data_IF_225661789740
#
_entry.id   IF_225661789740
#
_cell.length_a   1.000
_cell.length_b   1.000
_cell.length_c   1.000
_cell.angle_alpha   90.00
_cell.angle_beta   90.00
_cell.angle_gamma   90.00
#
_symmetry.space_group_name_H-M   'P 1'
#
loop_
_entity.id
_entity.type
_entity.pdbx_description
1 polymer ?
#
# COMPACT_ATOMS: atom_id res chain seq x y z
N UNK A 1 60.84 -22.08 19.41
CA UNK A 1 59.82 -22.88 19.68
C UNK A 1 59.06 -22.03 19.58
N UNK A 2 57.98 -21.97 18.39
CA UNK A 2 56.99 -21.59 17.95
C UNK A 2 55.79 -21.95 18.56
N UNK A 3 55.04 -20.80 19.29
CA UNK A 3 53.65 -20.95 19.67
C UNK A 3 52.52 -20.35 19.14
N UNK A 4 52.10 -21.31 18.17
CA UNK A 4 50.97 -21.22 16.93
C UNK A 4 49.83 -21.00 17.78
N UNK A 5 49.04 -19.84 17.39
CA UNK A 5 47.95 -19.51 18.47
C UNK A 5 46.45 -19.89 17.20
N UNK A 6 46.16 -21.04 17.57
CA UNK A 6 45.01 -22.11 16.44
C UNK A 6 43.88 -20.57 16.28
N UNK A 7 43.88 -20.12 15.46
CA UNK A 7 42.11 -19.36 14.85
C UNK A 7 41.61 -19.95 14.06
N UNK A 8 40.28 -20.26 15.23
CA UNK A 8 39.07 -20.98 15.09
C UNK A 8 38.34 -20.43 14.17
N UNK A 9 38.18 -21.11 12.77
CA UNK A 9 37.14 -20.45 11.34
C UNK A 9 36.08 -20.73 11.93
N UNK A 10 35.36 -19.14 11.90
CA UNK A 10 34.21 -18.70 12.23
C UNK A 10 33.47 -19.38 10.80
N UNK A 11 32.39 -20.73 11.05
CA UNK A 11 31.74 -20.44 9.30
C UNK A 11 31.07 -19.23 9.39
N UNK A 12 30.50 -19.44 7.61
CA UNK A 12 29.56 -18.43 7.19
C UNK A 12 28.40 -18.48 8.18
N UNK A 13 28.31 -17.42 8.81
CA UNK A 13 26.64 -17.13 9.67
C UNK A 13 26.07 -17.99 8.45
N UNK A 14 25.21 -18.56 8.99
CA UNK A 14 24.04 -18.77 8.37
C UNK A 14 23.32 -17.30 7.79
N UNK A 15 22.36 -17.06 6.63
CA UNK A 15 21.46 -16.21 6.60
C UNK A 15 20.98 -15.85 7.64
N UNK A 16 20.83 -14.43 8.20
CA UNK A 16 20.07 -14.20 9.86
C UNK A 16 18.64 -14.23 9.19
N UNK A 17 18.26 -14.86 9.92
CA UNK A 17 16.46 -15.01 9.79
C UNK A 17 16.05 -13.77 9.87
N UNK A 18 15.74 -13.44 8.71
CA UNK A 18 14.28 -12.45 8.77
C UNK A 18 13.97 -12.28 10.26
N UNK A 19 14.12 -11.63 11.39
CA UNK A 19 13.17 -11.18 12.86
C UNK A 19 11.86 -11.34 12.28
N UNK A 20 10.88 -11.98 12.42
CA UNK A 20 9.68 -12.13 12.29
C UNK A 20 8.43 -10.25 12.56
N UNK A 21 8.70 -9.77 11.88
CA UNK A 21 7.83 -8.94 12.42
C UNK A 21 6.52 -9.38 12.85
N UNK A 22 6.62 -8.27 14.00
CA UNK A 22 5.53 -8.52 15.19
C UNK A 22 3.92 -8.44 13.96
N UNK A 23 2.89 -8.86 14.10
CA UNK A 23 1.43 -9.27 13.37
C UNK A 23 0.70 -7.85 14.60
N UNK A 24 0.36 -6.97 13.63
CA UNK A 24 -0.42 -5.92 14.29
C UNK A 24 -2.12 -6.41 14.80
N UNK A 25 -2.55 -7.39 13.18
CA UNK A 25 -3.85 -8.26 13.56
C UNK A 25 -3.90 -9.67 13.13
N UNK A 26 -4.81 -10.24 13.98
CA UNK A 26 -4.93 -11.62 13.66
C UNK A 26 -6.50 -11.94 13.26
N UNK A 27 -6.99 -12.85 12.52
CA UNK A 27 -8.05 -12.86 12.14
C UNK A 27 -8.89 -13.69 11.06
N UNK A 28 -9.83 -14.48 10.78
CA UNK A 28 -10.10 -15.11 10.16
C UNK A 28 -11.29 -14.49 9.11
N UNK A 29 -11.05 -14.80 7.76
CA UNK A 29 -11.58 -14.52 6.69
C UNK A 29 -11.75 -15.68 5.42
N UNK A 30 -12.89 -15.67 5.12
CA UNK A 30 -13.31 -16.66 3.70
C UNK A 30 -12.71 -15.74 2.80
N UNK A 31 -11.68 -15.95 2.06
CA UNK A 31 -11.00 -15.89 0.74
C UNK A 31 -11.08 -16.66 -0.48
N UNK A 32 -11.84 -16.60 -1.27
CA UNK A 32 -11.91 -17.54 -2.70
C UNK A 32 -12.70 -18.62 -2.48
N UNK A 33 -13.63 -18.41 -1.53
CA UNK A 33 -14.84 -19.40 -0.80
C UNK A 33 -13.83 -20.51 -0.11
N UNK A 34 -12.86 -20.24 0.59
CA UNK A 34 -12.08 -20.80 2.12
C UNK A 34 -11.89 -19.91 3.05
N UNK A 35 -12.29 -20.87 4.06
CA UNK A 35 -11.71 -20.38 5.55
C UNK A 35 -10.36 -19.91 5.47
N UNK A 36 -9.90 -18.78 5.61
CA UNK A 36 -8.24 -18.59 6.23
C UNK A 36 -7.93 -17.89 7.35
N UNK A 37 -6.32 -18.34 8.02
CA UNK A 37 -6.13 -17.39 9.06
C UNK A 37 -5.28 -16.05 8.36
N UNK A 38 -5.61 -15.29 8.84
CA UNK A 38 -5.07 -13.72 7.75
C UNK A 38 -4.22 -13.25 8.91
N UNK A 39 -3.21 -12.65 8.62
CA UNK A 39 -2.36 -12.36 9.48
C UNK A 39 -1.72 -10.79 8.80
N UNK A 40 -1.86 -9.45 9.54
CA UNK A 40 -1.62 -8.75 8.81
C UNK A 40 -0.47 -8.23 9.83
N UNK A 41 0.64 -7.34 9.06
CA UNK A 41 1.73 -6.99 9.51
C UNK A 41 1.99 -5.58 9.14
N UNK A 42 3.09 -4.64 9.46
CA UNK A 42 3.42 -2.97 9.10
C UNK A 42 4.09 -3.22 7.15
N UNK A 43 4.21 -4.45 6.89
CA UNK A 43 4.43 -4.68 5.15
C UNK A 43 3.99 -5.30 5.10
N UNK A 44 3.72 -6.56 5.42
CA UNK A 44 2.45 -7.62 4.60
C UNK A 44 1.36 -8.16 5.37
N UNK A 45 0.49 -8.48 4.30
CA UNK A 45 -0.87 -9.62 4.55
C UNK A 45 -0.23 -10.48 4.18
N UNK A 46 -0.70 -11.94 5.25
CA UNK A 46 -0.12 -13.22 4.83
C UNK A 46 -1.61 -13.88 4.78
N UNK A 47 -1.78 -14.76 4.10
CA UNK A 47 -3.06 -15.59 4.65
C UNK A 47 -2.97 -17.23 4.31
N UNK A 48 -3.18 -18.35 4.91
CA UNK A 48 -3.56 -19.67 4.55
C UNK A 48 -4.65 -20.51 5.29
N UNK A 49 -5.06 -20.97 3.43
CA UNK A 49 -6.41 -21.88 4.10
C UNK A 49 -6.24 -22.84 5.66
N UNK A 50 -7.36 -22.54 6.20
CA UNK A 50 -7.46 -23.60 7.46
C UNK A 50 -8.00 -24.67 7.10
N UNK A 51 -6.70 -25.73 7.22
CA UNK A 51 -7.34 -27.46 6.98
C UNK A 51 -7.83 -27.92 8.16
N UNK A 52 -8.69 -28.90 7.59
CA UNK A 52 -9.23 -29.87 8.94
C UNK A 52 -8.55 -30.46 9.14
N UNK A 53 -8.28 -31.16 11.02
CA UNK A 53 -7.49 -31.82 11.00
C UNK A 53 -7.86 -33.35 10.40
N UNK A 54 -6.95 -34.25 9.58
CA UNK A 54 -7.02 -35.02 8.92
C UNK A 54 -7.03 -36.65 9.76
N UNK A 55 -8.06 -37.35 10.31
CA UNK A 55 -7.65 -38.63 11.09
C UNK A 55 -6.53 -39.51 10.93
N UNK A 56 -6.22 -39.09 9.59
CA UNK A 56 -4.64 -39.74 8.95
C UNK A 56 -3.58 -39.45 9.61
N UNK A 57 -2.94 -38.57 9.94
CA UNK A 57 -1.76 -37.79 10.20
C UNK A 57 -0.66 -37.19 8.66
N UNK A 58 -1.49 -36.67 7.56
CA UNK A 58 -1.20 -36.61 6.80
C UNK A 58 -1.11 -34.89 6.41
N UNK A 59 0.06 -34.54 6.42
CA UNK A 59 0.17 -33.13 7.09
C UNK A 59 0.00 -32.32 5.06
N UNK A 60 -1.11 -32.01 4.41
CA UNK A 60 -1.46 -31.29 3.69
C UNK A 60 -0.54 -29.63 3.93
N UNK A 61 0.51 -29.80 3.61
CA UNK A 61 1.44 -27.87 3.68
C UNK A 61 0.10 -27.13 3.02
N UNK A 62 -0.42 -26.54 3.39
CA UNK A 62 -1.36 -24.93 2.87
C UNK A 62 -0.40 -24.26 1.66
N UNK A 63 -0.43 -23.61 1.16
CA UNK A 63 0.24 -22.86 0.56
C UNK A 63 0.06 -21.58 1.31
N UNK A 64 0.90 -20.85 1.69
CA UNK A 64 0.73 -19.71 2.28
C UNK A 64 0.50 -18.40 1.08
N UNK A 65 -0.56 -17.60 1.04
CA UNK A 65 0.34 -16.51 -0.23
C UNK A 65 -0.03 -15.12 0.54
N UNK A 66 0.93 -14.17 0.51
CA UNK A 66 1.88 -13.46 0.53
C UNK A 66 1.18 -11.95 -0.19
N UNK A 67 1.24 -10.93 -0.04
CA UNK A 67 1.19 -9.66 -0.60
C UNK A 67 2.04 -8.62 0.39
N UNK A 68 3.16 -7.84 -0.36
CA UNK A 68 3.62 -7.22 0.80
C UNK A 68 3.11 -5.73 -0.09
N UNK A 69 2.84 -5.05 1.81
CA UNK A 69 2.03 -3.53 1.09
C UNK A 69 2.76 -2.76 0.64
N UNK A 70 3.70 -2.07 0.12
CA UNK A 70 4.08 -2.07 -0.72
C UNK A 70 3.58 -2.14 -2.44
N UNK A 71 3.02 -2.77 -2.68
CA UNK A 71 2.04 -3.69 -3.96
C UNK A 71 0.91 -2.95 -3.92
N UNK A 72 0.30 -2.73 -2.39
CA UNK A 72 -1.44 -2.98 -2.38
C UNK A 72 -1.18 -1.20 -2.95
N UNK A 73 -2.68 -0.82 -3.43
CA UNK A 73 -2.67 0.61 -3.99
C UNK A 73 -3.97 1.16 -3.27
N UNK A 74 -4.85 0.47 -2.83
CA UNK A 74 -6.19 0.76 -2.54
C UNK A 74 -6.69 -0.32 -1.54
N UNK A 75 -7.53 0.09 -0.45
CA UNK A 75 -8.49 -0.29 0.33
C UNK A 75 -9.73 -0.29 0.28
N UNK A 76 -11.00 -1.20 0.62
CA UNK A 76 -12.25 -0.36 0.50
C UNK A 76 -12.70 -1.52 1.38
N UNK A 77 -13.80 -0.70 1.99
CA UNK A 77 -14.93 -1.77 2.46
C UNK A 77 -16.21 -2.37 1.50
N UNK A 78 -16.54 -3.41 1.27
CA UNK A 78 -17.63 -4.15 0.44
C UNK A 78 -18.56 -3.91 1.24
N UNK A 79 -19.51 -3.23 0.66
CA UNK A 79 -21.27 -3.19 1.18
C UNK A 79 -21.76 -3.55 -0.34
N UNK A 80 -23.02 -4.63 0.41
CA UNK A 80 -24.19 -5.38 -0.76
C UNK A 80 -25.50 -4.21 -0.54
N UNK A 81 -25.96 -3.03 -1.69
CA UNK A 81 -27.04 -2.74 -1.39
C UNK A 81 -28.27 -3.73 -2.23
N UNK A 82 -29.19 -3.49 -1.34
CA UNK A 82 -30.59 -4.37 -2.11
C UNK A 82 -31.27 -3.50 -2.59
N UNK A 83 -31.90 -4.02 -3.65
CA UNK A 83 -32.66 -3.49 -4.52
C UNK A 83 -33.84 -1.97 -3.91
N UNK A 84 -33.80 -0.77 -3.98
CA UNK A 84 -34.48 0.06 -3.77
C UNK A 84 -33.75 0.56 -2.71
N UNK A 85 -32.57 0.34 -1.91
CA UNK A 85 -31.96 0.86 -0.72
C UNK A 85 -30.82 1.66 -1.02
N UNK A 86 -31.20 3.34 -0.61
CA UNK A 86 -30.03 4.38 -1.12
C UNK A 86 -28.70 4.37 -0.37
N UNK A 87 -29.00 3.96 1.22
CA UNK A 87 -27.99 3.80 2.00
C UNK A 87 -27.82 2.55 2.82
N UNK A 88 -26.48 2.05 3.37
CA UNK A 88 -26.95 1.48 4.71
C UNK A 88 -26.81 -0.18 3.98
N UNK A 89 -26.27 -0.75 3.41
CA UNK A 89 -25.91 -1.81 2.69
C UNK A 89 -24.87 -2.74 3.33
N UNK A 90 -25.55 -4.13 3.37
CA UNK A 90 -24.50 -5.72 4.01
C UNK A 90 -23.45 -5.59 3.97
N UNK A 91 -22.62 -5.24 5.01
CA UNK A 91 -20.89 -5.39 4.86
C UNK A 91 -20.82 -6.64 4.97
N UNK A 92 -19.71 -7.12 3.98
CA UNK A 92 -19.43 -7.98 3.25
C UNK A 92 -18.06 -8.72 3.79
N UNK A 93 -16.89 -7.73 3.82
CA UNK A 93 -16.25 -7.36 4.03
C UNK A 93 -14.90 -6.45 3.65
N UNK A 94 -13.90 -6.76 3.53
CA UNK A 94 -12.54 -5.83 2.83
C UNK A 94 -12.25 -6.12 1.20
N UNK A 95 -12.11 -4.86 0.35
CA UNK A 95 -11.40 -5.35 -0.79
C UNK A 95 -9.79 -4.60 -0.71
N UNK A 96 -9.09 -5.05 -0.89
CA UNK A 96 -7.60 -4.81 -1.16
C UNK A 96 -7.74 -4.84 -2.48
N UNK A 97 -6.62 -4.01 -3.13
CA UNK A 97 -6.36 -4.04 -4.53
C UNK A 97 -4.66 -3.56 -4.83
N UNK A 98 -4.17 -4.51 -5.67
CA UNK A 98 -2.68 -4.31 -5.67
C UNK A 98 -2.33 -4.36 -6.71
N UNK A 99 -1.07 -4.00 -7.22
CA UNK A 99 -0.98 -3.74 -8.73
C UNK A 99 0.31 -4.75 -8.74
N UNK A 100 -0.19 -5.52 -10.29
CA UNK A 100 0.63 -6.55 -10.69
C UNK A 100 1.67 -6.12 -11.69
N UNK A 101 2.62 -6.43 -12.09
CA UNK A 101 3.98 -5.93 -12.68
C UNK A 101 3.52 -7.27 -14.32
N UNK A 102 3.14 -7.18 -15.17
CA UNK A 102 3.42 -8.10 -16.39
C UNK A 102 3.65 -8.04 -17.12
N UNK A 103 4.53 -6.96 -17.56
CA UNK A 103 5.62 -6.79 -18.88
C UNK A 103 6.28 -5.80 -18.43
N UNK A 104 7.38 -5.06 -19.04
CA UNK A 104 8.23 -4.36 -19.27
C UNK A 104 7.35 -2.78 -19.33
N UNK A 105 7.05 -1.98 -18.36
CA UNK A 105 6.28 -0.76 -18.74
C UNK A 105 4.75 -1.02 -18.51
N UNK A 106 4.13 -2.08 -18.14
CA UNK A 106 2.71 -2.52 -17.70
C UNK A 106 2.61 -3.31 -16.50
N UNK A 107 1.17 -2.21 -16.09
CA UNK A 107 0.92 -2.70 -14.74
C UNK A 107 -0.50 -3.35 -14.85
N UNK A 108 -0.64 -4.26 -14.15
CA UNK A 108 -2.36 -4.59 -14.14
C UNK A 108 -2.79 -5.07 -12.76
N UNK A 109 -4.44 -4.74 -12.38
CA UNK A 109 -4.54 -4.43 -10.80
C UNK A 109 -5.01 -5.98 -10.57
N UNK A 110 -5.41 -6.48 -9.26
CA UNK A 110 -5.60 -7.46 -8.63
C UNK A 110 -6.30 -6.83 -7.66
N UNK A 111 -7.40 -7.44 -7.49
CA UNK A 111 -8.46 -6.97 -6.05
C UNK A 111 -8.82 -8.49 -5.27
N UNK A 112 -8.17 -8.37 -4.03
CA UNK A 112 -8.18 -9.33 -3.06
C UNK A 112 -9.63 -9.08 -1.85
N UNK A 113 -10.08 -10.50 -1.92
CA UNK A 113 -11.63 -9.90 -1.18
C UNK A 113 -11.39 -10.83 0.10
N UNK A 114 -11.16 -10.45 1.25
CA UNK A 114 -11.44 -10.44 2.63
C UNK A 114 -12.95 -10.60 3.35
N UNK A 115 -13.55 -11.87 3.05
CA UNK A 115 -14.99 -11.66 3.50
C UNK A 115 -15.62 -12.50 4.47
N UNK A 116 -16.26 -10.70 5.64
CA UNK A 116 -16.28 -11.41 7.18
C UNK A 116 -17.82 -10.66 6.87
N UNK A 117 -18.34 -11.11 7.56
CA UNK A 117 -20.23 -10.47 7.72
C UNK A 117 -19.77 -9.43 9.21
N UNK A 118 -18.66 -9.57 10.41
CA UNK A 118 -18.63 -8.82 11.58
C UNK A 118 -18.35 -7.37 10.91
N UNK A 119 -19.27 -6.34 11.44
CA UNK A 119 -18.80 -5.41 10.68
C UNK A 119 -17.49 -4.62 11.84
N UNK A 120 -17.48 -5.04 12.69
CA UNK A 120 -16.59 -4.19 14.15
C UNK A 120 -14.98 -4.78 12.98
N UNK A 121 -15.39 -6.32 13.35
CA UNK A 121 -14.25 -7.09 12.54
C UNK A 121 -13.52 -6.18 11.42
N UNK A 122 -14.00 -6.25 10.27
CA UNK A 122 -13.97 -5.26 9.19
C UNK A 122 -13.49 -3.96 9.13
N UNK A 123 -14.12 -3.40 9.91
CA UNK A 123 -13.99 -1.90 10.73
C UNK A 123 -12.41 -1.64 11.41
N UNK A 124 -12.00 -2.50 12.13
CA UNK A 124 -11.11 -2.63 12.54
C UNK A 124 -9.63 -2.55 11.67
N UNK A 125 -9.70 -4.14 11.27
CA UNK A 125 -9.21 -4.44 9.95
C UNK A 125 -9.04 -3.20 8.97
N UNK A 126 -9.95 -2.54 8.66
CA UNK A 126 -9.77 -0.86 7.37
C UNK A 126 -9.07 -0.11 7.55
N UNK A 127 -9.45 -0.21 9.13
CA UNK A 127 -8.45 1.59 9.94
C UNK A 127 -7.01 0.61 9.65
N UNK A 128 -6.36 -0.15 10.28
CA UNK A 128 -5.23 -0.27 10.26
C UNK A 128 -4.55 -0.69 8.97
N UNK A 129 -5.10 -1.18 7.97
CA UNK A 129 -5.01 -1.25 6.35
C UNK A 129 -4.89 0.61 5.80
N UNK A 130 -5.91 1.09 6.54
CA UNK A 130 -5.85 2.52 6.20
C UNK A 130 -4.55 3.54 6.76
N UNK A 131 -4.23 2.92 8.38
CA UNK A 131 -2.75 3.75 8.86
C UNK A 131 -1.79 3.63 7.82
N UNK A 132 -1.57 2.05 7.52
CA UNK A 132 -0.32 1.77 6.78
C UNK A 132 -0.06 1.82 5.42
N UNK A 133 -1.20 2.30 4.69
CA UNK A 133 -1.36 2.61 3.45
C UNK A 133 -1.46 4.67 3.26
N UNK A 134 -1.25 5.43 4.60
CA UNK A 134 -1.22 6.76 4.98
C UNK A 134 -2.65 7.31 4.40
N UNK A 135 -3.32 6.84 4.18
CA UNK A 135 -4.65 7.34 3.42
C UNK A 135 -5.07 8.83 4.48
N UNK A 136 -5.12 9.75 3.62
CA UNK A 136 -5.47 11.01 4.10
C UNK A 136 -7.10 10.66 4.54
N UNK A 137 -7.90 11.95 5.17
CA UNK A 137 -9.01 11.87 5.79
C UNK A 137 -9.94 13.33 5.79
N UNK A 138 -8.88 14.44 5.89
CA UNK A 138 -9.47 15.61 5.69
C UNK A 138 -7.95 16.72 5.14
N UNK A 139 -8.87 18.05 4.41
CA UNK A 139 -7.95 18.74 4.23
C UNK A 139 -6.79 19.17 5.21
N UNK A 140 -5.47 19.08 4.40
CA UNK A 140 -4.32 19.73 5.43
C UNK A 140 -3.56 18.08 5.80
N UNK A 141 -4.47 17.39 5.70
CA UNK A 141 -3.99 15.77 6.52
C UNK A 141 -2.87 15.20 5.37
N UNK A 142 -3.07 15.21 4.16
CA UNK A 142 -1.65 15.39 3.11
C UNK A 142 -0.25 15.64 3.49
N UNK A 143 -0.54 16.84 3.75
CA UNK A 143 0.30 18.01 3.89
C UNK A 143 1.48 17.75 5.50
N UNK A 144 0.21 17.18 6.37
CA UNK A 144 0.84 17.04 7.40
C UNK A 144 1.87 15.83 7.73
N UNK A 145 1.47 14.71 7.23
CA UNK A 145 1.37 13.52 6.93
C UNK A 145 3.49 13.76 5.97
N UNK A 146 3.10 14.24 5.03
CA UNK A 146 4.42 14.56 4.33
C UNK A 146 5.49 15.16 4.83
N UNK A 147 4.80 16.12 6.23
CA UNK A 147 6.16 16.84 6.89
C UNK A 147 6.75 15.98 7.49
N UNK A 148 6.07 15.35 8.30
CA UNK A 148 6.41 14.56 9.76
C UNK A 148 7.26 13.05 8.35
N UNK A 149 6.88 12.73 7.51
CA UNK A 149 7.53 11.96 7.01
C UNK A 149 9.40 11.61 6.51
N UNK A 150 9.84 11.04 6.75
CA UNK A 150 11.03 10.78 6.10
C UNK A 150 11.35 10.43 4.84
N UNK A 151 11.09 10.99 3.47
CA UNK A 151 10.88 11.03 1.92
C UNK A 151 11.96 10.21 1.73
N UNK A 152 12.78 10.75 1.84
CA UNK A 152 14.52 9.68 1.33
C UNK A 152 14.47 8.08 1.98
N UNK A 153 13.32 7.60 2.39
CA UNK A 153 13.35 6.54 2.69
C UNK A 153 12.50 5.97 1.48
N UNK A 154 11.88 6.75 0.66
CA UNK A 154 10.94 6.04 -0.45
C UNK A 154 11.63 6.34 -1.88
N UNK A 155 11.16 5.68 -3.10
CA UNK A 155 11.62 6.21 -4.27
C UNK A 155 10.77 7.20 -4.97
N UNK A 156 8.98 7.60 -4.47
CA UNK A 156 8.33 8.08 -5.44
C UNK A 156 6.84 8.49 -4.09
N UNK A 157 6.51 9.66 -4.58
CA UNK A 157 5.36 9.61 -4.09
C UNK A 157 4.03 9.52 -5.12
N UNK A 158 2.76 8.76 -4.63
CA UNK A 158 2.20 8.50 -5.93
C UNK A 158 0.86 9.64 -5.60
N UNK A 159 0.42 10.45 -5.60
CA UNK A 159 -1.54 11.14 -5.31
C UNK A 159 -2.18 10.36 -6.08
N UNK A 160 -3.02 9.38 -5.29
CA UNK A 160 -4.35 9.08 -5.64
C UNK A 160 -5.62 9.82 -5.52
N UNK A 161 -6.36 10.56 -6.41
CA UNK A 161 -7.07 11.38 -5.64
C UNK A 161 -7.38 12.64 -7.01
N UNK A 162 -7.98 13.79 -6.80
CA UNK A 162 -8.28 14.52 -7.64
C UNK A 162 -7.32 15.87 -7.40
N UNK A 163 -7.86 17.41 -8.04
CA UNK A 163 -6.75 18.06 -7.82
C UNK A 163 -6.49 18.56 -6.57
N UNK A 164 -7.84 18.83 -6.12
CA UNK A 164 -7.23 19.49 -4.65
C UNK A 164 -6.23 18.67 -3.63
N UNK A 165 -6.57 17.01 -3.78
CA UNK A 165 -5.34 16.35 -3.16
C UNK A 165 -4.03 16.50 -3.76
N UNK A 166 -4.37 16.34 -5.31
CA UNK A 166 -2.60 16.66 -6.33
C UNK A 166 -2.10 17.59 -5.76
N UNK A 167 -2.92 19.01 -5.62
CA UNK A 167 -2.18 20.27 -5.31
C UNK A 167 -1.80 19.98 -3.14
N UNK A 168 -2.06 19.73 -2.96
CA UNK A 168 -1.78 19.36 -1.21
C UNK A 168 -0.65 18.61 -1.49
N UNK A 169 -0.89 17.64 -1.91
CA UNK A 169 0.18 16.38 -2.06
C UNK A 169 2.09 17.27 -2.36
N UNK A 170 1.96 18.13 -4.16
CA UNK A 170 2.83 18.70 -4.44
C UNK A 170 3.13 19.90 -3.95
N UNK A 171 2.67 21.00 -2.86
CA UNK A 171 2.73 21.92 -1.80
C UNK A 171 3.19 21.36 -0.81
N UNK A 172 2.85 19.78 -0.07
CA UNK A 172 3.71 19.47 0.72
C UNK A 172 4.95 19.17 0.46
N UNK A 173 5.03 18.36 -1.03
CA UNK A 173 6.92 18.11 -1.39
C UNK A 173 7.18 19.20 -1.15
N UNK A 174 7.68 20.18 -2.02
CA UNK A 174 8.24 21.46 -1.95
C UNK A 174 8.11 22.05 -0.81
N UNK A 175 6.98 22.61 -0.19
CA UNK A 175 7.16 22.51 1.41
C UNK A 175 8.53 22.04 2.44
N UNK A 176 8.40 20.65 2.30
CA UNK A 176 9.15 19.71 2.66
C UNK A 176 10.56 19.84 2.50
N UNK A 177 10.75 19.79 1.04
CA UNK A 177 12.19 20.33 0.55
C UNK A 177 12.38 21.50 0.94
N UNK A 178 11.87 22.92 1.12
CA UNK A 178 12.61 24.40 1.81
C UNK A 178 12.87 24.08 3.18
N UNK A 179 12.00 23.19 3.90
CA UNK A 179 12.39 22.95 5.64
C UNK A 179 13.79 22.15 5.78
N UNK A 180 13.74 21.39 4.77
CA UNK A 180 14.94 20.31 5.04
C UNK A 180 16.13 21.05 4.50
N UNK A 181 15.92 21.99 3.53
CA UNK A 181 16.80 22.28 3.04
C UNK A 181 17.18 23.96 4.05
N UNK A 182 16.44 24.42 5.15
CA UNK A 182 16.77 25.50 6.02
C UNK A 182 16.38 26.50 4.99
N UNK A 183 15.61 26.93 3.95
CA UNK A 183 15.06 27.98 3.64
C UNK A 183 13.63 28.62 4.11
N UNK A 184 13.54 29.91 3.71
CA UNK A 184 12.56 31.02 4.25
C UNK A 184 11.56 30.14 3.51
N UNK A 185 10.18 30.10 3.62
CA UNK A 185 8.80 29.88 3.15
C UNK A 185 7.76 30.49 2.64
N UNK A 186 8.06 32.09 3.12
CA UNK A 186 7.05 33.26 2.63
C UNK A 186 7.15 33.46 1.30
N UNK A 187 8.45 33.48 0.71
CA UNK A 187 8.65 34.32 -0.57
C UNK A 187 10.12 33.28 -1.24
N UNK A 188 10.04 32.40 -2.27
CA UNK A 188 10.95 31.66 -2.59
C UNK A 188 10.98 32.19 -4.41
N UNK A 189 11.99 32.64 -4.48
CA UNK A 189 12.23 32.89 -6.11
C UNK A 189 12.84 31.77 -6.85
N UNK A 190 13.58 30.94 -5.75
CA UNK A 190 14.13 29.65 -6.50
C UNK A 190 13.82 28.18 -5.59
N UNK A 191 12.67 27.18 -5.36
CA UNK A 191 12.27 26.56 -4.77
C UNK A 191 13.65 25.48 -5.26
N UNK A 192 13.31 25.33 -4.11
CA UNK A 192 14.52 23.80 -3.86
C UNK A 192 13.52 22.83 -4.40
N UNK A 193 14.14 21.56 -5.27
CA UNK A 193 13.34 20.98 -5.86
C UNK A 193 12.77 19.65 -4.75
N UNK A 194 11.84 19.08 -4.79
CA UNK A 194 11.31 18.08 -4.24
C UNK A 194 12.35 17.25 -4.46
N UNK A 195 12.93 16.18 -2.76
CA UNK A 195 13.73 14.90 -2.76
C UNK A 195 13.05 14.15 -3.35
N UNK A 196 11.97 13.59 -4.08
CA UNK A 196 11.31 12.36 -4.53
C UNK A 196 10.64 12.79 -5.62
N UNK A 197 10.20 11.91 -6.36
CA UNK A 197 9.26 12.56 -8.03
C UNK A 197 7.61 12.24 -7.48
N UNK A 198 6.70 12.79 -8.08
CA UNK A 198 5.42 12.91 -7.92
C UNK A 198 4.89 11.87 -8.97
N UNK A 199 4.00 10.87 -8.77
CA UNK A 199 3.40 10.28 -9.86
C UNK A 199 1.57 10.55 -9.64
N UNK A 200 0.82 10.73 -10.64
CA UNK A 200 -1.09 11.20 -10.54
C UNK A 200 -1.61 10.36 -11.20
N UNK A 201 -2.49 9.60 -9.91
CA UNK A 201 -3.33 8.94 -10.60
C UNK A 201 -4.75 9.64 -10.46
N UNK A 202 -5.42 9.78 -11.51
CA UNK A 202 -6.56 10.76 -10.96
C UNK A 202 -7.95 9.99 -10.81
N UNK A 203 -8.47 9.92 -10.00
CA UNK A 203 -9.72 9.58 -9.57
C UNK A 203 -10.77 10.66 -9.15
N UNK A 204 -10.97 11.07 -10.48
CA UNK A 204 -12.00 12.44 -10.29
C UNK A 204 -13.69 11.96 -10.15
N UNK A 205 -14.34 12.47 -8.92
CA UNK A 205 -15.50 12.54 -8.75
C UNK A 205 -15.86 12.50 -7.25
N UNK A 206 -16.51 14.13 -7.14
CA UNK A 206 -17.37 13.84 -5.50
C UNK A 206 -17.92 12.84 -4.98
N UNK A 207 -17.22 11.63 -4.60
CA UNK A 207 -18.18 10.83 -3.74
C UNK A 207 -16.67 10.14 -3.16
N UNK A 208 -16.71 10.33 -1.73
CA UNK A 208 -16.19 9.91 -0.39
C UNK A 208 -14.76 9.08 -0.49
N UNK A 209 -14.36 8.45 -1.22
CA UNK A 209 -13.30 7.57 -1.35
C UNK A 209 -12.27 8.15 -2.04
N UNK A 210 -10.89 8.80 -1.79
CA UNK A 210 -9.95 8.93 -2.82
C UNK A 210 -8.90 9.72 -1.88
N UNK A 211 -8.28 8.84 -1.40
CA UNK A 211 -7.45 9.88 -0.03
C UNK A 211 -6.32 9.11 0.38
N UNK A 212 -5.50 8.56 -0.90
CA UNK A 212 -4.46 7.20 -1.08
C UNK A 212 -3.14 8.26 -1.46
N UNK A 213 -2.21 8.53 -0.18
CA UNK A 213 -0.49 9.17 -0.65
C UNK A 213 0.11 8.03 -0.26
N UNK A 214 0.11 6.80 -1.12
CA UNK A 214 0.69 5.50 -1.26
C UNK A 214 2.11 6.64 -1.76
N UNK A 215 3.43 6.26 -1.05
CA UNK A 215 4.56 6.28 -1.12
C UNK A 215 4.78 5.17 -2.06
N UNK A 216 4.75 5.26 -3.52
CA UNK A 216 5.25 3.88 -4.12
C UNK A 216 6.70 3.80 -3.84
N UNK A 217 7.58 2.94 -2.75
CA UNK A 217 9.11 2.26 -2.91
C UNK A 217 9.09 1.19 -4.21
N UNK A 218 9.35 1.63 -5.59
CA UNK A 218 9.95 0.76 -6.39
C UNK A 218 10.88 1.55 -7.13
N UNK A 219 11.97 0.47 -6.86
CA UNK A 219 12.76 0.92 -7.81
C UNK A 219 13.03 0.31 -9.04
N UNK A 220 11.89 -0.21 -9.58
CA UNK A 220 11.76 -0.47 -10.80
C UNK A 220 10.31 -0.62 -11.48
N UNK A 221 9.75 0.57 -11.16
CA UNK A 221 8.27 1.21 -11.52
C UNK A 221 7.91 2.03 -11.66
N UNK A 222 9.32 3.08 -11.45
CA UNK A 222 9.14 4.59 -11.78
C UNK A 222 9.04 4.69 -13.43
N UNK A 223 9.37 3.69 -14.21
CA UNK A 223 9.52 3.89 -15.89
C UNK A 223 8.00 3.47 -16.23
N UNK A 224 7.49 2.58 -15.36
CA UNK A 224 5.82 2.48 -15.83
C UNK A 224 5.11 3.18 -15.11
N UNK A 225 4.61 3.75 -14.38
CA UNK A 225 4.29 4.76 -14.45
C UNK A 225 4.16 6.24 -14.86
N UNK A 226 5.67 6.06 -15.07
CA UNK A 226 5.32 7.27 -16.21
C UNK A 226 5.21 7.14 -17.46
N UNK A 227 4.90 6.12 -18.34
CA UNK A 227 4.39 5.46 -19.11
C UNK A 227 2.45 5.21 -19.16
N UNK A 228 2.43 4.64 -17.82
CA UNK A 228 1.14 4.70 -17.66
C UNK A 228 0.44 6.33 -17.58
N UNK A 229 0.80 7.02 -16.92
CA UNK A 229 0.49 8.62 -16.58
C UNK A 229 0.01 9.13 -18.38
N UNK A 230 1.33 8.41 -18.85
CA UNK A 230 1.56 9.33 -20.52
C UNK A 230 0.11 8.68 -21.11
N UNK A 231 0.13 7.22 -21.12
CA UNK A 231 -1.18 7.13 -21.64
C UNK A 231 -2.69 7.09 -21.16
N UNK A 232 -2.66 7.14 -19.70
CA UNK A 232 -3.87 8.05 -19.14
C UNK A 232 -4.25 9.66 -19.36
N UNK A 233 -3.11 10.09 -19.61
CA UNK A 233 -2.99 11.82 -19.77
C UNK A 233 -3.46 12.32 -21.31
N UNK A 234 -3.05 11.16 -21.85
CA UNK A 234 -2.84 10.94 -24.00
C UNK A 234 -4.37 10.19 -24.45
N UNK A 235 -4.83 9.15 -23.80
CA UNK A 235 -5.65 8.65 -24.28
C UNK A 235 -7.03 9.50 -24.15
N UNK A 236 -7.16 9.84 -22.93
CA UNK A 236 -8.58 10.58 -22.48
C UNK A 236 -8.97 11.61 -23.80
N UNK A 237 -7.89 12.10 -24.90
CA UNK A 237 -8.24 12.80 -25.80
C UNK A 237 -9.02 12.12 -26.87
N UNK A 238 -8.58 10.83 -26.82
CA UNK A 238 -9.72 10.13 -28.31
C UNK A 238 -10.87 9.63 -27.91
N UNK A 239 -12.14 10.61 -27.60
CA UNK A 239 -13.19 10.11 -27.97
C UNK A 239 -14.00 11.61 -28.05
N UNK A 240 -13.90 11.98 -28.68
CA UNK A 240 -14.45 12.89 -29.56
C UNK A 240 -14.22 12.87 -31.09
N UNK A 241 -15.37 12.30 -31.69
CA UNK A 241 -16.41 12.37 -33.18
C UNK A 241 -17.09 11.10 -33.24
#
# INVERSE_FOLDING_TARGET
PSRGRALSRRSPGAPEAEAGEEPLLRGIFEISKRSCDVVLSARRLRWSPILPESPTGGTRLAQEEVIEMRDVFSVKLKRRLFAGQKKGGTLLGITIFKCLKKEENKLTDCAIHLNNLSEDHCHSWFRHLKEILNVTEYEGHALSVLKECELQAFDGVVCVGGDGSVSEVAHGLLLKAQIDAGKDTDYIPTPVRAPVPLGVIPAGETDRYCYILEVFCFKSLWHVLRFWLLEAVLGAKASVT
#
